data_IF_934253168488
#
_entry.id   IF_934253168488
#
_cell.length_a   1.000
_cell.length_b   1.000
_cell.length_c   1.000
_cell.angle_alpha   90.00
_cell.angle_beta   90.00
_cell.angle_gamma   90.00
#
_symmetry.space_group_name_H-M   'P 1'
#
loop_
_entity.id
_entity.type
_entity.pdbx_description
1 polymer ?
#
# COMPACT_ATOMS: atom_id res chain seq x y z
N UNK A 1 10.02 2.84 24.75
CA UNK A 1 9.94 1.11 24.92
C UNK A 1 8.33 1.14 24.45
N UNK A 2 7.45 1.41 24.16
CA UNK A 2 5.88 1.06 23.96
C UNK A 2 6.56 0.89 22.00
N UNK A 3 7.20 1.60 21.20
CA UNK A 3 7.31 1.33 19.90
C UNK A 3 8.22 0.40 19.63
N UNK A 4 8.83 -0.18 20.98
CA UNK A 4 9.89 -1.68 19.99
C UNK A 4 9.02 -2.79 20.64
N UNK A 5 7.99 -2.90 21.60
CA UNK A 5 6.70 -3.85 21.76
C UNK A 5 6.44 -4.03 21.05
N UNK A 6 5.76 -3.28 20.10
CA UNK A 6 4.98 -3.03 18.84
C UNK A 6 5.54 -3.54 17.51
N UNK A 7 7.04 -3.32 17.48
CA UNK A 7 7.85 -3.74 16.05
C UNK A 7 8.57 -4.97 16.56
N UNK A 8 8.16 -5.56 17.58
CA UNK A 8 8.32 -7.00 17.98
C UNK A 8 7.37 -7.77 17.73
N UNK A 9 6.33 -7.30 17.86
CA UNK A 9 4.89 -7.77 18.00
C UNK A 9 4.80 -7.75 16.19
N UNK A 10 5.08 -6.78 15.42
CA UNK A 10 4.96 -6.81 14.06
C UNK A 10 6.08 -8.34 13.12
N UNK A 11 7.05 -8.04 13.87
CA UNK A 11 7.51 -9.51 13.43
C UNK A 11 7.38 -10.92 13.50
N UNK A 12 6.76 -10.79 14.57
CA UNK A 12 5.94 -12.20 14.99
C UNK A 12 4.76 -12.13 14.08
N UNK A 13 3.90 -11.02 14.30
CA UNK A 13 2.32 -11.29 12.77
C UNK A 13 3.11 -11.93 11.63
N UNK A 14 4.50 -11.15 11.44
CA UNK A 14 4.92 -11.18 9.64
C UNK A 14 5.43 -12.62 9.77
N UNK A 15 6.24 -13.41 10.75
CA UNK A 15 6.47 -14.51 10.56
C UNK A 15 5.81 -15.24 10.71
N UNK A 16 4.25 -15.72 11.53
CA UNK A 16 2.81 -16.20 11.26
C UNK A 16 2.84 -16.00 9.87
N UNK A 17 2.03 -15.09 9.54
CA UNK A 17 1.65 -14.31 7.96
C UNK A 17 2.66 -15.31 6.58
N UNK A 18 3.35 -15.35 7.21
CA UNK A 18 4.76 -15.69 6.29
C UNK A 18 4.79 -14.65 5.09
N UNK A 19 4.70 -13.16 5.85
CA UNK A 19 5.26 -11.98 4.99
C UNK A 19 6.75 -11.79 5.25
N UNK A 20 7.37 -11.57 4.35
CA UNK A 20 8.97 -11.35 4.19
C UNK A 20 9.13 -10.10 4.42
N UNK A 21 8.11 -9.16 3.69
CA UNK A 21 8.25 -8.40 3.61
C UNK A 21 7.89 -7.14 4.90
N UNK A 22 6.76 -7.48 5.87
CA UNK A 22 6.66 -6.88 7.01
C UNK A 22 7.55 -7.54 7.90
N UNK A 23 8.12 -8.67 7.98
CA UNK A 23 8.83 -8.93 9.17
C UNK A 23 10.41 -8.62 8.42
N UNK A 24 10.62 -8.35 7.16
CA UNK A 24 12.10 -7.07 7.34
C UNK A 24 12.29 -5.83 6.85
N UNK A 25 11.07 -5.69 6.68
CA UNK A 25 10.75 -3.77 7.38
C UNK A 25 10.80 -3.71 9.23
N UNK A 26 10.07 -4.45 9.43
CA UNK A 26 9.93 -4.53 10.97
C UNK A 26 11.50 -4.56 11.65
N UNK A 27 12.01 -6.20 10.95
CA UNK A 27 13.21 -5.82 11.81
C UNK A 27 14.38 -4.63 11.52
N UNK A 28 14.16 -4.47 10.29
CA UNK A 28 15.15 -2.85 10.04
C UNK A 28 14.74 -1.92 10.37
N UNK A 29 13.53 -1.33 11.34
CA UNK A 29 13.14 -0.42 11.95
C UNK A 29 13.43 -0.51 13.63
N UNK A 30 13.52 -1.68 13.99
CA UNK A 30 13.82 -2.29 15.73
C UNK A 30 15.39 -1.79 15.19
N UNK A 31 15.83 -2.34 14.55
CA UNK A 31 17.49 -2.21 14.66
C UNK A 31 17.64 -0.55 14.51
N UNK A 32 17.36 0.13 13.55
CA UNK A 32 17.38 1.37 13.60
C UNK A 32 17.10 2.46 14.81
N UNK A 33 16.24 1.39 15.73
CA UNK A 33 15.87 2.25 16.98
C UNK A 33 16.62 1.64 17.81
N UNK A 34 17.12 0.52 18.17
CA UNK A 34 18.21 -0.30 19.13
C UNK A 34 19.49 0.84 19.04
N UNK A 35 20.10 0.94 17.82
CA UNK A 35 21.28 1.55 17.37
C UNK A 35 20.95 3.27 17.55
N UNK A 36 19.61 3.98 18.24
CA UNK A 36 19.63 5.45 18.55
C UNK A 36 20.16 5.98 17.55
N UNK A 37 19.41 5.58 15.91
CA UNK A 37 19.60 6.61 15.00
C UNK A 37 17.98 6.92 14.72
N UNK A 38 17.23 7.43 15.96
CA UNK A 38 15.81 7.53 15.68
C UNK A 38 15.66 9.49 15.02
N UNK A 39 16.68 9.53 14.96
CA UNK A 39 16.65 11.01 14.31
C UNK A 39 16.81 10.61 12.71
N UNK A 40 16.66 9.50 11.98
CA UNK A 40 16.69 8.89 10.38
C UNK A 40 15.07 9.11 10.04
N UNK A 41 14.41 8.85 11.00
CA UNK A 41 12.89 7.81 10.80
C UNK A 41 12.10 8.89 10.61
N UNK A 42 12.10 10.27 10.73
CA UNK A 42 11.17 11.16 9.41
C UNK A 42 11.84 11.07 8.42
N UNK A 43 12.95 10.94 7.98
CA UNK A 43 13.51 10.99 7.20
C UNK A 43 13.17 9.31 6.29
N UNK A 44 12.80 8.67 6.70
CA UNK A 44 12.73 7.23 5.93
C UNK A 44 10.95 7.25 5.96
N UNK A 45 10.40 8.06 6.87
CA UNK A 45 8.89 8.00 6.65
C UNK A 45 8.51 8.66 5.14
N UNK A 46 9.13 10.26 5.31
CA UNK A 46 8.77 10.78 3.97
C UNK A 46 9.64 10.28 2.93
N UNK A 47 10.58 9.58 2.62
CA UNK A 47 11.56 9.20 1.57
C UNK A 47 10.51 8.06 1.46
N UNK A 48 11.11 6.77 2.11
CA UNK A 48 10.66 5.52 1.90
C UNK A 48 9.78 5.36 1.75
N UNK A 49 8.51 5.67 1.53
CA UNK A 49 7.11 6.38 0.39
C UNK A 49 7.66 6.17 -1.05
N UNK A 50 8.24 7.48 -1.54
CA UNK A 50 8.91 8.35 -2.47
C UNK A 50 9.55 6.79 -3.52
N UNK A 51 10.26 6.50 -2.49
CA UNK A 51 11.39 5.48 -3.35
C UNK A 51 11.25 3.77 -3.25
N UNK A 52 9.97 3.44 -2.78
CA UNK A 52 9.10 2.48 -2.64
C UNK A 52 8.36 2.47 -3.69
N UNK A 53 8.08 3.37 -4.35
CA UNK A 53 7.28 3.48 -5.21
C UNK A 53 7.78 3.71 -6.25
N UNK A 54 9.13 4.43 -6.59
CA UNK A 54 9.86 4.10 -7.55
C UNK A 54 10.23 2.52 -7.81
N UNK A 55 10.92 2.32 -7.15
CA UNK A 55 11.57 0.89 -7.47
C UNK A 55 9.94 0.04 -7.65
N UNK A 56 8.80 0.12 -6.92
CA UNK A 56 7.94 -0.77 -7.62
C UNK A 56 7.53 -0.39 -9.50
N UNK A 57 7.58 0.86 -9.37
CA UNK A 57 7.06 1.16 -10.93
C UNK A 57 8.17 0.38 -11.64
N UNK A 58 9.46 0.88 -11.39
CA UNK A 58 10.99 0.54 -12.17
C UNK A 58 10.50 -1.55 -12.37
N UNK A 59 9.83 -2.16 -11.42
CA UNK A 59 9.86 -3.16 -11.71
C UNK A 59 8.48 -3.80 -12.55
N UNK A 60 7.30 -2.51 -12.45
CA UNK A 60 6.76 -3.06 -13.38
C UNK A 60 6.37 -2.62 -14.75
N UNK A 61 7.58 -1.70 -14.76
CA UNK A 61 7.69 -1.20 -16.19
C UNK A 61 9.15 -1.89 -17.13
N UNK A 62 9.65 -2.69 -16.08
CA UNK A 62 10.52 -3.75 -16.91
C UNK A 62 10.17 -4.55 -18.22
N UNK A 63 9.07 -5.15 -18.19
CA UNK A 63 8.61 -6.07 -19.09
C UNK A 63 8.59 -5.04 -20.37
N UNK A 64 8.40 -3.86 -20.60
CA UNK A 64 8.69 -2.52 -21.13
C UNK A 64 9.71 -2.38 -21.96
N UNK A 65 10.79 -2.27 -20.97
CA UNK A 65 12.59 -2.08 -21.25
C UNK A 65 12.91 -3.21 -21.93
N UNK A 66 12.45 -4.27 -21.49
CA UNK A 66 12.70 -5.97 -21.64
C UNK A 66 12.34 -6.45 -23.49
N UNK A 67 11.30 -5.54 -24.35
CA UNK A 67 10.78 -5.57 -25.24
C UNK A 67 10.17 -6.89 -25.41
N UNK A 68 9.65 -7.61 -23.99
CA UNK A 68 8.83 -8.12 -23.68
C UNK A 68 7.23 -7.89 -24.06
N UNK A 69 6.57 -6.51 -23.98
CA UNK A 69 5.67 -5.85 -24.82
C UNK A 69 5.95 -4.97 -25.75
N UNK A 70 5.49 -5.53 -26.63
CA UNK A 70 5.14 -5.29 -27.75
C UNK A 70 4.18 -3.79 -28.46
N UNK A 71 4.54 -2.79 -29.05
CA UNK A 71 3.60 -1.32 -29.37
C UNK A 71 2.31 -1.75 -29.89
N UNK A 72 2.41 -3.63 -30.58
CA UNK A 72 1.00 -3.86 -31.00
C UNK A 72 0.35 -4.17 -29.96
N UNK A 73 0.95 -5.10 -28.57
CA UNK A 73 0.29 -5.65 -27.84
C UNK A 73 -0.05 -4.41 -26.76
N UNK A 74 0.11 -3.12 -26.72
CA UNK A 74 -0.23 -1.92 -26.08
C UNK A 74 -1.62 -1.61 -26.86
N UNK A 75 -1.71 -1.20 -28.82
CA UNK A 75 -2.88 -1.23 -29.30
C UNK A 75 -3.57 -2.16 -29.35
N UNK A 76 -3.33 -3.31 -28.91
CA UNK A 76 -4.85 -4.52 -28.37
C UNK A 76 -5.49 -4.56 -26.98
N UNK A 77 -4.37 -3.18 -26.17
CA UNK A 77 -5.56 -3.21 -24.98
C UNK A 77 -6.48 -1.72 -25.60
N UNK A 78 -6.79 -1.28 -26.07
CA UNK A 78 -7.41 -0.36 -26.52
C UNK A 78 -8.77 -0.62 -27.36
N UNK A 79 -8.66 -2.16 -27.93
CA UNK A 79 -9.64 -2.81 -28.70
C UNK A 79 -10.36 -3.61 -28.13
N UNK A 80 -9.34 -4.62 -26.97
CA UNK A 80 -10.30 -5.93 -26.78
C UNK A 80 -10.96 -5.41 -25.63
N UNK A 81 -11.98 -6.45 -25.04
CA UNK A 81 -12.79 -6.24 -23.99
C UNK A 81 -12.09 -6.47 -22.64
N UNK A 82 -10.97 -7.20 -22.69
CA UNK A 82 -10.57 -7.67 -21.26
C UNK A 82 -9.03 -6.00 -21.04
N UNK A 83 -8.56 -5.99 -22.18
CA UNK A 83 -7.64 -4.06 -22.47
C UNK A 83 -8.26 -2.92 -21.60
N UNK A 84 -9.49 -3.09 -22.19
CA UNK A 84 -10.30 -1.77 -22.04
C UNK A 84 -10.68 -1.87 -20.59
N UNK A 85 -11.00 -2.82 -20.01
CA UNK A 85 -11.76 -3.21 -18.62
C UNK A 85 -10.05 -2.99 -17.43
N UNK A 86 -8.91 -3.81 -18.09
CA UNK A 86 -7.47 -3.56 -17.19
C UNK A 86 -7.40 -1.38 -17.15
N UNK A 87 -7.53 -1.05 -18.16
CA UNK A 87 -7.25 0.48 -18.32
C UNK A 87 -8.23 0.72 -16.84
N UNK A 88 -9.51 0.70 -17.31
CA UNK A 88 -10.59 1.24 -16.35
C UNK A 88 -10.23 0.93 -15.15
N UNK A 89 -9.55 -0.45 -14.68
CA UNK A 89 -9.36 -0.64 -13.48
C UNK A 89 -8.19 0.11 -13.46
N UNK A 90 -7.30 0.01 -13.74
CA UNK A 90 -5.76 0.74 -13.44
C UNK A 90 -6.14 2.07 -12.82
N UNK A 91 -7.04 3.03 -14.22
CA UNK A 91 -7.39 4.46 -13.86
C UNK A 91 -7.89 4.79 -12.47
N UNK A 92 -8.99 3.70 -12.33
CA UNK A 92 -9.79 3.72 -10.71
C UNK A 92 -8.92 3.50 -9.81
N UNK A 93 -7.85 2.47 -9.58
CA UNK A 93 -6.73 1.93 -8.15
C UNK A 93 -5.86 3.11 -8.65
N UNK A 94 -5.45 3.87 -9.23
CA UNK A 94 -4.55 5.23 -9.30
C UNK A 94 -4.98 6.22 -8.63
N UNK A 95 -6.22 6.53 -8.84
CA UNK A 95 -7.49 7.84 -8.17
C UNK A 95 -7.40 7.44 -6.93
N UNK A 96 -8.00 6.26 -6.85
CA UNK A 96 -7.88 5.78 -5.43
C UNK A 96 -6.78 5.74 -4.49
N UNK A 97 -5.74 5.41 -4.94
CA UNK A 97 -4.69 5.49 -4.23
C UNK A 97 -3.95 6.87 -4.04
N UNK A 98 -4.46 7.65 -4.87
CA UNK A 98 -4.34 9.15 -4.36
C UNK A 98 -5.36 9.83 -3.73
N UNK A 99 -6.29 9.42 -3.79
CA UNK A 99 -7.09 9.48 -2.59
C UNK A 99 -7.12 9.19 -1.22
N UNK A 100 -6.75 7.97 -1.12
CA UNK A 100 -5.97 7.33 0.34
C UNK A 100 -4.65 7.78 0.83
N UNK A 101 -3.89 8.49 -0.08
CA UNK A 101 -3.00 8.96 0.13
C UNK A 101 -3.24 10.52 0.80
N UNK A 102 -3.99 11.43 0.43
CA UNK A 102 -5.07 12.56 1.05
C UNK A 102 -5.50 12.21 2.28
N UNK A 103 -6.23 10.98 2.53
CA UNK A 103 -6.82 10.53 3.71
C UNK A 103 -5.51 10.14 4.95
N UNK A 104 -4.79 9.77 4.44
CA UNK A 104 -3.58 9.65 5.72
C UNK A 104 -2.88 11.02 6.43
N UNK A 105 -2.63 11.86 4.78
CA UNK A 105 -2.31 13.35 5.52
C UNK A 105 -3.26 14.19 6.37
N UNK A 106 -4.78 13.91 6.28
CA UNK A 106 -5.80 14.72 7.35
C UNK A 106 -5.59 13.85 8.62
N UNK A 107 -6.30 12.41 8.79
CA UNK A 107 -6.03 11.75 9.56
C UNK A 107 -4.95 10.26 9.38
N UNK A 108 -4.00 10.62 10.21
CA UNK A 108 -2.82 10.10 10.43
C UNK A 108 -3.26 8.37 11.32
N UNK A 109 -4.32 8.61 12.45
CA UNK A 109 -4.74 7.66 13.27
C UNK A 109 -5.25 6.52 12.65
N UNK A 110 -5.84 6.95 11.59
CA UNK A 110 -5.94 5.82 10.50
C UNK A 110 -5.25 4.78 9.94
N UNK A 111 -4.01 5.32 10.13
CA UNK A 111 -2.54 4.00 10.08
C UNK A 111 -3.37 2.72 10.68
N UNK A 112 -3.24 2.71 12.05
CA UNK A 112 -2.98 2.06 12.79
C UNK A 112 -4.08 1.26 12.49
N UNK A 113 -5.90 1.46 12.48
CA UNK A 113 -6.43 0.62 11.52
C UNK A 113 -5.82 -0.40 9.98
N UNK A 114 -5.53 0.73 9.49
CA UNK A 114 -4.96 -0.12 7.70
C UNK A 114 -4.21 -0.90 8.14
N UNK A 115 -2.64 -0.62 8.76
CA UNK A 115 -2.14 -1.79 9.13
C UNK A 115 -2.86 -2.52 9.57
N UNK A 116 -3.60 -3.06 11.14
CA UNK A 116 -3.89 -3.88 11.51
C UNK A 116 -4.93 -4.72 10.70
N UNK A 117 -5.26 -4.14 9.47
CA UNK A 117 -6.61 -4.78 8.63
C UNK A 117 -5.69 -5.34 7.35
N UNK A 118 -4.87 -4.39 7.21
CA UNK A 118 -3.34 -5.40 6.29
C UNK A 118 -3.21 -6.38 6.61
N UNK A 119 -2.43 -6.56 7.67
CA UNK A 119 -2.41 -7.67 8.80
C UNK A 119 -3.49 -8.98 8.58
N UNK A 120 -4.51 -8.50 8.82
CA UNK A 120 -5.64 -9.69 8.76
C UNK A 120 -5.89 -10.39 7.32
N UNK A 121 -5.45 -9.31 6.77
CA UNK A 121 -5.70 -9.68 5.04
C UNK A 121 -4.64 -10.49 4.14
N UNK A 122 -3.66 -10.46 4.91
CA UNK A 122 -2.24 -10.85 4.91
C UNK A 122 -2.41 -12.33 5.37
N UNK A 123 -2.96 -12.36 6.51
CA UNK A 123 -3.38 -14.03 7.51
C UNK A 123 -4.26 -14.74 6.57
N UNK A 124 -5.35 -14.21 6.70
CA UNK A 124 -6.73 -14.90 6.11
C UNK A 124 -7.21 -14.76 4.90
N UNK A 125 -6.81 -13.68 3.97
CA UNK A 125 -7.07 -13.75 2.49
C UNK A 125 -5.78 -13.99 2.18
N UNK A 126 -4.63 -14.61 2.09
CA UNK A 126 -3.61 -14.79 1.79
C UNK A 126 -3.34 -13.44 0.78
N UNK A 127 -3.56 -12.34 1.11
CA UNK A 127 -3.03 -10.79 0.44
C UNK A 127 -1.83 -10.90 0.75
N UNK A 128 -1.07 -10.28 -0.66
CA UNK A 128 0.36 -9.39 -0.62
C UNK A 128 -0.06 -7.81 -0.05
N UNK A 129 0.97 -7.89 0.88
CA UNK A 129 1.43 -6.08 1.86
C UNK A 129 1.77 -4.99 0.78
N UNK A 130 1.04 -5.04 -0.55
CA UNK A 130 1.14 -3.97 -1.50
C UNK A 130 0.08 -3.04 -0.68
N UNK A 131 -0.72 -3.45 0.11
CA UNK A 131 -1.58 -2.98 0.62
C UNK A 131 -2.43 -1.08 1.24
N UNK A 132 -1.29 -0.90 2.20
CA UNK A 132 -1.60 0.35 2.83
C UNK A 132 -2.39 1.39 1.75
N UNK A 133 -1.72 1.82 0.95
CA UNK A 133 -2.18 2.84 -0.01
C UNK A 133 -3.31 2.55 -0.50
N UNK A 134 -3.59 1.24 -1.05
CA UNK A 134 -4.72 0.83 -1.83
C UNK A 134 -5.82 0.91 -0.92
N UNK A 135 -5.65 0.39 0.56
CA UNK A 135 -6.08 -0.15 1.70
C UNK A 135 -6.64 1.25 2.08
N UNK A 136 -6.01 2.36 2.47
CA UNK A 136 -6.37 3.60 2.34
C UNK A 136 -7.48 4.22 1.53
N UNK A 137 -6.97 4.46 0.24
CA UNK A 137 -7.93 4.41 -1.08
C UNK A 137 -9.60 4.01 -1.12
N UNK A 138 -9.44 2.42 -0.69
CA UNK A 138 -10.85 2.06 -0.34
C UNK A 138 -12.14 2.43 0.88
N UNK A 139 -10.66 2.87 2.22
CA UNK A 139 -11.23 3.44 3.04
C UNK A 139 -12.11 4.54 2.77
N UNK A 140 -11.26 5.66 2.02
CA UNK A 140 -11.25 6.85 1.42
C UNK A 140 -13.15 6.98 1.11
N UNK A 141 -13.32 6.06 -0.35
CA UNK A 141 -14.03 5.77 -1.15
C UNK A 141 -15.14 5.27 0.14
N UNK A 142 -15.10 4.17 0.67
CA UNK A 142 -16.11 3.51 1.91
C UNK A 142 -16.97 4.86 2.93
N UNK A 143 -16.00 5.86 3.24
CA UNK A 143 -16.41 7.16 4.15
C UNK A 143 -17.49 7.68 3.51
N UNK A 144 -17.07 7.89 2.31
CA UNK A 144 -17.54 9.16 1.46
C UNK A 144 -19.15 8.23 0.98
N UNK A 145 -18.69 7.23 0.70
CA UNK A 145 -20.43 6.67 0.69
C UNK A 145 -21.09 6.76 1.70
N UNK A 146 -20.59 6.10 2.89
CA UNK A 146 -21.42 6.29 4.18
C UNK A 146 -21.81 7.42 4.60
N UNK A 147 -20.99 8.42 4.36
CA UNK A 147 -21.26 9.82 4.67
C UNK A 147 -22.56 10.12 3.38
N UNK A 148 -22.33 10.12 2.79
CA UNK A 148 -23.75 10.21 1.19
C UNK A 148 -24.76 9.38 1.52
N UNK A 149 -24.86 8.51 1.95
CA UNK A 149 -25.71 7.32 2.62
C UNK A 149 -26.93 7.85 3.60
N UNK A 150 -25.85 8.48 4.70
CA UNK A 150 -26.40 8.89 5.95
C UNK A 150 -26.51 10.27 5.76
N UNK A 151 -26.43 11.18 5.07
CA UNK A 151 -27.07 12.73 4.71
C UNK A 151 -27.98 12.72 4.13
N UNK A 152 -28.31 11.90 3.54
CA UNK A 152 -29.73 11.08 3.00
C UNK A 152 -30.73 10.72 3.48
N UNK A 153 -30.25 10.40 4.82
CA UNK A 153 -31.24 9.80 5.97
C UNK A 153 -31.93 10.51 6.91
N UNK A 154 -30.99 11.87 6.84
CA UNK A 154 -31.55 13.03 7.56
C UNK A 154 -32.36 13.75 7.37
#
# INVERSE_FOLDING_TARGET
MNGEILLVALIIIGLVARSHIITTAACVLLIVKLISLDRYLPTIERRGLELGLLFLTMGVLVPFASEKISLKDVGNMFTTWPGILALIGGAIATYMNGKGLGLLKIDPQLIVGLVIGSILGIVFLRGIPVGPLMAAGITAFLLKVFTFVFDKWK
#
